data_IF_835795601143
#
_entry.id   IF_835795601143
#
_cell.length_a   1.000
_cell.length_b   1.000
_cell.length_c   1.000
_cell.angle_alpha   90.00
_cell.angle_beta   90.00
_cell.angle_gamma   90.00
#
_symmetry.space_group_name_H-M   'P 1'
#
loop_
_entity.id
_entity.type
_entity.pdbx_description
1 polymer ?
#
# COMPACT_ATOMS: atom_id res chain seq x y z
N UNK A 1 20.25 -4.04 16.24
CA UNK A 1 19.93 -4.66 14.59
C UNK A 1 19.02 -3.37 13.20
N UNK A 2 20.41 -2.17 12.92
CA UNK A 2 19.68 -1.27 12.02
C UNK A 2 19.13 -1.84 10.73
N UNK A 3 17.80 -1.70 10.72
CA UNK A 3 16.89 -1.85 9.39
C UNK A 3 17.08 -1.05 9.06
N UNK A 4 18.01 -1.33 7.59
CA UNK A 4 18.37 -0.53 6.27
C UNK A 4 17.78 0.02 5.61
N UNK A 5 16.34 0.75 5.96
CA UNK A 5 15.19 1.01 4.96
C UNK A 5 15.41 1.59 3.91
N UNK A 6 17.07 1.83 3.98
CA UNK A 6 17.05 3.13 2.56
C UNK A 6 17.27 1.27 1.29
N UNK A 7 17.72 0.60 1.60
CA UNK A 7 18.48 -0.18 0.68
C UNK A 7 17.74 -1.19 0.55
N UNK A 8 16.14 -0.76 1.09
CA UNK A 8 14.84 -1.95 0.35
C UNK A 8 13.49 -0.63 -0.14
N UNK A 9 14.35 0.31 0.47
CA UNK A 9 12.91 1.04 -0.43
C UNK A 9 12.22 1.26 -1.93
N UNK A 10 12.82 0.68 -2.45
CA UNK A 10 12.48 0.65 -4.13
C UNK A 10 11.51 -0.42 -3.86
N UNK A 11 11.39 -1.88 -2.77
CA UNK A 11 10.56 -2.58 -2.65
C UNK A 11 9.39 -2.00 -1.62
N UNK A 12 9.58 -1.65 -0.87
CA UNK A 12 8.72 -0.95 0.17
C UNK A 12 7.56 -0.29 -1.05
N UNK A 13 8.14 0.58 -1.65
CA UNK A 13 7.57 2.01 -2.75
C UNK A 13 6.49 0.91 -3.87
N UNK A 14 7.66 -0.17 -4.31
CA UNK A 14 6.26 -1.13 -5.42
C UNK A 14 5.30 -2.25 -4.36
N UNK A 15 5.97 -2.35 -3.11
CA UNK A 15 4.85 -2.95 -2.41
C UNK A 15 3.61 -2.09 -1.99
N UNK A 16 3.81 -1.21 -2.01
CA UNK A 16 3.04 -0.11 -1.16
C UNK A 16 2.04 0.59 -2.68
N UNK A 17 2.66 0.48 -3.46
CA UNK A 17 2.01 0.81 -5.24
C UNK A 17 1.01 -0.77 -5.76
N UNK A 18 1.44 -1.44 -5.44
CA UNK A 18 0.93 -3.12 -5.75
C UNK A 18 -0.22 -3.43 -4.77
N UNK A 19 -0.14 -2.50 -3.54
CA UNK A 19 -0.92 -2.36 -2.14
C UNK A 19 -2.84 -1.80 -2.89
N UNK A 20 -2.19 -0.31 -3.26
CA UNK A 20 -3.10 0.47 -3.81
C UNK A 20 -3.71 -0.46 -4.86
N UNK A 21 -3.06 -0.46 -5.91
CA UNK A 21 -3.53 -0.63 -7.55
C UNK A 21 -4.74 -1.68 -7.45
N UNK A 22 -4.05 -2.56 -6.06
CA UNK A 22 -5.27 -3.76 -5.75
C UNK A 22 -5.76 -3.77 -4.72
N UNK A 23 -6.01 -2.58 -3.88
CA UNK A 23 -7.37 -2.37 -3.16
C UNK A 23 -8.35 -1.40 -3.76
N UNK A 24 -7.97 -0.82 -4.97
CA UNK A 24 -8.72 0.04 -6.04
C UNK A 24 -9.51 -0.44 -6.57
N UNK A 25 -8.49 -1.52 -7.26
CA UNK A 25 -9.21 -2.88 -8.21
C UNK A 25 -10.72 -3.66 -7.40
N UNK A 26 -10.06 -3.84 -6.29
CA UNK A 26 -10.94 -4.54 -5.37
C UNK A 26 -12.03 -3.73 -5.31
N UNK A 27 -12.06 -2.44 -4.76
CA UNK A 27 -13.23 -1.55 -4.45
C UNK A 27 -14.30 -0.99 -5.64
N UNK A 28 -13.29 -1.52 -7.13
CA UNK A 28 -14.12 -1.02 -8.48
C UNK A 28 -14.80 -1.95 -8.63
N UNK A 29 -14.42 -3.30 -8.13
CA UNK A 29 -15.21 -4.59 -8.60
C UNK A 29 -16.11 -5.22 -7.59
N UNK A 30 -15.83 -4.84 -6.25
CA UNK A 30 -16.51 -5.07 -5.11
C UNK A 30 -17.64 -4.28 -4.26
N UNK A 31 -17.54 -2.80 -5.38
CA UNK A 31 -18.38 -1.92 -4.38
C UNK A 31 -19.57 -2.35 -3.69
N UNK A 32 -19.46 -1.95 -2.55
CA UNK A 32 -21.35 -2.50 -1.77
C UNK A 32 -21.31 -3.61 -1.35
N UNK A 33 -20.19 -4.40 -1.40
CA UNK A 33 -20.06 -5.85 -1.08
C UNK A 33 -19.08 -6.14 0.41
N UNK A 34 -19.65 -6.55 1.27
CA UNK A 34 -19.10 -6.57 2.23
C UNK A 34 -18.89 -7.99 1.93
N UNK A 35 -17.39 -8.48 2.85
CA UNK A 35 -16.56 -7.61 3.20
C UNK A 35 -15.36 -7.14 2.62
N UNK A 36 -15.43 -7.51 1.40
CA UNK A 36 -14.79 -7.65 0.55
C UNK A 36 -14.38 -5.73 0.77
N UNK A 37 -15.28 -4.63 0.14
CA UNK A 37 -15.03 -3.35 0.34
C UNK A 37 -13.85 -2.72 1.45
N UNK A 38 -13.99 -3.47 2.75
CA UNK A 38 -13.62 -3.37 3.70
C UNK A 38 -12.37 -3.38 4.13
N UNK A 39 -11.73 -4.72 3.11
CA UNK A 39 -10.28 -5.16 2.17
C UNK A 39 -9.78 -4.60 1.84
N UNK A 40 -10.88 -3.84 0.71
CA UNK A 40 -10.36 -2.71 -0.30
C UNK A 40 -9.62 -1.90 0.43
N UNK A 41 -10.65 -1.10 1.32
CA UNK A 41 -10.24 0.11 1.61
C UNK A 41 -8.78 -0.12 2.69
N UNK A 42 -9.33 -1.21 3.61
CA UNK A 42 -7.76 -1.31 4.26
C UNK A 42 -6.53 -0.99 3.53
N UNK A 43 -6.14 -2.16 2.09
CA UNK A 43 -5.25 -2.29 1.05
C UNK A 43 -5.18 -0.61 0.69
N UNK A 44 -6.12 -0.20 0.42
CA UNK A 44 -5.77 1.44 0.06
C UNK A 44 -4.85 1.91 1.05
N UNK A 45 -5.61 2.02 2.26
CA UNK A 45 -5.24 2.90 3.68
C UNK A 45 -3.96 2.08 4.57
N UNK A 46 -3.34 1.19 3.59
CA UNK A 46 -2.47 0.93 4.48
C UNK A 46 -1.27 1.15 3.17
N UNK A 47 -1.59 0.52 1.79
CA UNK A 47 -0.83 1.19 0.67
C UNK A 47 -0.04 2.33 0.40
N UNK A 48 -1.51 3.47 0.86
CA UNK A 48 -0.42 4.85 0.79
C UNK A 48 0.12 5.48 2.09
N UNK A 49 -0.10 5.32 3.22
CA UNK A 49 1.37 5.26 3.57
C UNK A 49 2.51 4.52 3.76
N UNK A 50 2.59 3.48 3.15
CA UNK A 50 3.66 2.63 2.79
C UNK A 50 4.44 3.47 1.50
N UNK A 51 3.66 4.35 0.97
CA UNK A 51 4.56 5.06 -0.09
C UNK A 51 4.66 6.25 0.36
N UNK A 52 4.50 6.81 1.25
CA UNK A 52 4.71 8.50 1.84
C UNK A 52 5.99 7.92 2.20
N UNK A 53 5.75 6.98 3.08
CA UNK A 53 7.11 6.85 3.82
C UNK A 53 7.70 6.65 3.36
N UNK A 54 7.91 5.79 2.09
CA UNK A 54 8.87 5.17 1.10
C UNK A 54 9.35 6.41 0.44
N UNK A 55 8.86 7.32 0.46
CA UNK A 55 9.03 8.82 -0.49
C UNK A 55 9.54 9.94 -0.13
N UNK A 56 9.04 9.83 1.69
CA UNK A 56 9.74 10.80 2.48
C UNK A 56 10.85 10.26 2.93
N UNK A 57 11.45 9.13 3.29
CA UNK A 57 12.91 8.54 3.43
C UNK A 57 13.45 9.19 2.71
N UNK A 58 14.24 10.50 2.91
CA UNK A 58 15.40 11.00 2.20
C UNK A 58 16.64 10.65 3.01
N UNK A 59 17.74 9.89 2.28
CA UNK A 59 19.21 9.71 2.21
C UNK A 59 19.87 10.17 3.43
#
# INVERSE_FOLDING_TARGET
MKIDFYTHRKKFLVFGILSLISGVLLAFLKWGIEPEETIAGTLCGVGLPIIIISLSSKK
#
